data_IF_190787034001
#
_entry.id   IF_190787034001
#
_cell.length_a   1.000
_cell.length_b   1.000
_cell.length_c   1.000
_cell.angle_alpha   90.00
_cell.angle_beta   90.00
_cell.angle_gamma   90.00
#
_symmetry.space_group_name_H-M   'P 1'
#
loop_
_entity.id
_entity.type
_entity.pdbx_description
1 polymer ?
#
# COMPACT_ATOMS: atom_id res chain seq x y z
N UNK A 1 16.27 4.21 -3.53
CA UNK A 1 15.09 4.85 -3.84
C UNK A 1 15.00 5.79 -2.36
N UNK A 2 15.23 4.73 -0.98
CA UNK A 2 14.45 5.76 0.25
C UNK A 2 15.96 6.34 0.65
N UNK A 3 17.03 6.77 -0.06
CA UNK A 3 18.10 7.80 0.68
C UNK A 3 17.92 9.57 0.50
N UNK A 4 16.58 9.26 -0.53
CA UNK A 4 16.09 10.55 -0.61
C UNK A 4 15.63 11.27 0.45
N UNK A 5 15.27 12.75 0.64
CA UNK A 5 14.37 13.24 1.81
C UNK A 5 12.73 12.98 1.25
N UNK A 6 11.65 12.99 2.34
CA UNK A 6 10.85 12.15 2.24
C UNK A 6 9.71 12.43 1.47
N UNK A 7 9.91 13.98 1.38
CA UNK A 7 8.72 14.29 0.22
C UNK A 7 8.89 13.80 -1.63
N UNK A 8 10.50 13.86 -1.41
CA UNK A 8 10.15 13.09 -2.91
C UNK A 8 10.12 11.64 -2.77
N UNK A 9 10.38 10.65 -1.56
CA UNK A 9 10.04 9.51 -2.00
C UNK A 9 8.22 9.45 -1.79
N UNK A 10 7.41 10.72 -1.17
CA UNK A 10 6.12 10.13 -0.76
C UNK A 10 5.81 10.84 -2.75
N UNK A 11 6.62 11.78 -3.50
CA UNK A 11 5.89 11.56 -5.06
C UNK A 11 6.30 10.31 -5.36
N UNK A 12 7.74 9.90 -5.62
CA UNK A 12 7.56 9.15 -5.89
C UNK A 12 7.38 7.57 -6.14
N UNK A 13 7.65 7.59 -4.45
CA UNK A 13 6.98 6.12 -4.33
C UNK A 13 5.54 6.02 -4.24
N UNK A 14 4.85 6.88 -3.73
CA UNK A 14 3.44 6.88 -3.52
C UNK A 14 2.66 6.89 -4.68
N UNK A 15 2.56 8.22 -5.38
CA UNK A 15 2.15 8.70 -6.60
C UNK A 15 2.39 8.49 -8.07
N UNK A 16 2.95 8.62 -8.40
CA UNK A 16 3.82 8.55 -9.70
C UNK A 16 4.86 7.19 -10.43
N UNK A 17 6.15 7.32 -10.03
CA UNK A 17 6.88 6.31 -10.63
C UNK A 17 6.82 4.98 -10.78
N UNK A 18 6.11 4.29 -9.27
CA UNK A 18 5.91 3.16 -9.19
C UNK A 18 4.17 2.57 -9.52
N UNK A 19 3.46 3.61 -9.46
CA UNK A 19 2.15 3.94 -10.34
C UNK A 19 1.80 3.61 -11.93
N UNK A 20 3.18 4.40 -12.40
CA UNK A 20 3.37 4.56 -14.05
C UNK A 20 3.25 2.93 -14.57
N UNK A 21 3.77 1.66 -14.14
CA UNK A 21 4.12 0.39 -14.24
C UNK A 21 2.41 0.03 -14.49
N UNK A 22 1.73 -0.02 -13.82
CA UNK A 22 -0.05 -0.48 -13.77
C UNK A 22 -0.62 0.56 -14.34
N UNK A 23 -0.66 2.09 -14.71
CA UNK A 23 -1.34 2.29 -15.15
C UNK A 23 -0.92 1.59 -16.93
N UNK A 24 0.41 1.89 -17.22
CA UNK A 24 1.13 1.35 -18.48
C UNK A 24 0.41 -0.06 -18.65
N UNK A 25 -0.02 -1.03 -17.53
CA UNK A 25 -0.96 -2.45 -17.80
C UNK A 25 -1.49 -1.91 -18.57
N UNK A 26 -3.01 -2.03 -17.52
CA UNK A 26 -4.17 -0.92 -17.81
C UNK A 26 -4.24 -0.58 -19.55
N UNK A 27 -2.90 0.52 -19.63
CA UNK A 27 -4.02 1.28 -21.25
C UNK A 27 -2.94 -0.43 -21.96
N UNK A 28 -2.31 -1.14 -22.08
CA UNK A 28 -2.06 -1.60 -22.92
C UNK A 28 -3.08 -3.55 -22.69
N UNK A 29 -3.83 -3.39 -22.03
CA UNK A 29 -4.53 -4.41 -21.66
C UNK A 29 -4.66 -5.65 -22.84
N UNK A 30 -5.39 -5.15 -24.01
CA UNK A 30 -5.52 -5.43 -25.53
C UNK A 30 -4.71 -6.59 -25.79
N UNK A 31 -3.28 -5.83 -25.35
CA UNK A 31 -2.06 -6.92 -25.94
C UNK A 31 -1.75 -8.49 -25.05
N UNK A 32 -2.31 -8.68 -24.11
CA UNK A 32 -2.68 -9.28 -23.32
C UNK A 32 -3.54 -10.62 -23.26
N UNK A 33 -2.80 -11.93 -23.87
CA UNK A 33 -3.84 -13.45 -23.57
C UNK A 33 -3.79 -13.30 -22.22
N UNK A 34 -5.28 -14.33 -22.25
CA UNK A 34 -6.05 -14.88 -20.95
C UNK A 34 -5.36 -15.49 -20.04
N UNK A 35 -3.97 -16.14 -20.58
CA UNK A 35 -3.51 -16.95 -19.75
C UNK A 35 -2.39 -16.00 -19.03
N UNK A 36 -1.48 -15.07 -20.45
CA UNK A 36 -0.44 -13.80 -19.25
C UNK A 36 -1.36 -12.95 -18.37
N UNK A 37 -2.52 -13.06 -18.37
CA UNK A 37 -3.61 -12.34 -17.20
C UNK A 37 -3.76 -12.97 -16.02
N UNK A 38 -3.24 -14.04 -16.05
CA UNK A 38 -3.63 -15.21 -15.21
C UNK A 38 -2.64 -15.33 -14.53
N UNK A 39 -1.45 -15.52 -15.26
CA UNK A 39 0.31 -15.34 -14.73
C UNK A 39 -0.04 -13.94 -14.11
N UNK A 40 -0.10 -12.79 -14.53
CA UNK A 40 0.35 -11.37 -13.94
C UNK A 40 -0.60 -11.23 -12.54
N UNK A 41 -1.92 -12.26 -12.36
CA UNK A 41 -2.42 -11.99 -11.44
C UNK A 41 -2.29 -12.68 -10.20
N UNK A 42 -1.76 -14.29 -10.36
CA UNK A 42 -0.81 -15.20 -9.28
C UNK A 42 0.37 -14.15 -9.09
N UNK A 43 1.13 -13.71 -9.97
CA UNK A 43 2.66 -12.70 -9.47
C UNK A 43 1.80 -11.93 -8.04
N UNK A 44 1.10 -11.11 -8.99
CA UNK A 44 0.65 -10.12 -8.12
C UNK A 44 0.14 -9.80 -7.12
N UNK A 45 -0.62 -11.45 -6.22
CA UNK A 45 -1.05 -11.73 -5.30
C UNK A 45 0.14 -12.55 -4.57
N UNK A 46 0.99 -13.09 -4.91
CA UNK A 46 1.69 -13.32 -4.28
C UNK A 46 2.98 -12.42 -3.75
N UNK A 47 3.36 -11.33 -5.16
CA UNK A 47 4.11 -10.45 -4.50
C UNK A 47 3.46 -9.83 -3.25
N UNK A 48 2.54 -9.29 -3.28
CA UNK A 48 1.57 -8.50 -2.43
C UNK A 48 1.43 -9.35 -0.97
N UNK A 49 1.19 -10.65 -0.66
CA UNK A 49 1.44 -11.14 0.58
C UNK A 49 2.88 -11.15 0.83
N UNK A 50 4.09 -10.89 -0.09
CA UNK A 50 5.30 -11.68 0.51
C UNK A 50 5.99 -10.54 0.57
N UNK A 51 5.55 -8.86 0.16
CA UNK A 51 5.98 -7.62 0.24
C UNK A 51 4.98 -7.05 1.92
N UNK A 52 3.77 -7.61 2.13
CA UNK A 52 3.34 -7.48 3.49
C UNK A 52 4.28 -8.49 4.61
N UNK A 53 4.68 -9.63 4.18
CA UNK A 53 5.53 -10.08 5.50
C UNK A 53 7.04 -9.64 6.04
N UNK A 54 7.48 -8.89 4.76
CA UNK A 54 9.01 -7.82 4.53
C UNK A 54 8.51 -6.88 5.30
N UNK A 55 7.49 -5.60 5.21
CA UNK A 55 7.04 -4.63 5.98
C UNK A 55 6.49 -4.92 7.43
N UNK A 56 6.01 -6.44 7.63
CA UNK A 56 5.97 -6.21 9.33
C UNK A 56 7.37 -6.86 9.93
N UNK A 57 8.68 -7.10 9.31
CA UNK A 57 9.92 -7.18 9.91
C UNK A 57 10.43 -6.12 9.74
N UNK A 58 10.29 -5.19 9.12
CA UNK A 58 11.41 -4.13 9.14
C UNK A 58 11.26 -2.90 10.08
N UNK A 59 12.26 -2.16 10.72
CA UNK A 59 12.42 -1.03 11.65
C UNK A 59 12.28 0.44 11.27
N UNK A 60 12.88 0.48 9.79
CA UNK A 60 12.60 1.79 9.58
C UNK A 60 11.21 2.01 8.60
N UNK A 61 11.07 3.12 9.31
CA UNK A 61 9.64 3.44 8.75
C UNK A 61 9.63 3.56 7.40
N UNK A 62 10.51 4.55 6.69
CA UNK A 62 10.55 4.61 5.32
C UNK A 62 10.58 3.16 4.65
N UNK A 63 11.18 2.37 5.13
CA UNK A 63 10.81 0.97 4.37
C UNK A 63 9.62 0.11 4.72
N UNK A 64 8.87 0.12 6.03
CA UNK A 64 7.84 -0.02 6.18
C UNK A 64 7.01 0.61 4.67
N UNK A 65 6.63 1.73 4.66
CA UNK A 65 5.99 2.12 4.15
C UNK A 65 6.28 2.09 2.65
N UNK A 66 7.78 1.62 2.02
CA UNK A 66 7.66 0.72 0.78
C UNK A 66 7.17 -0.28 0.68
N UNK A 67 7.57 -0.97 1.41
CA UNK A 67 6.91 -2.61 1.10
C UNK A 67 5.55 -2.54 1.48
N UNK A 68 4.81 -1.50 2.31
CA UNK A 68 3.40 -1.73 1.95
C UNK A 68 3.19 -0.95 0.58
N UNK A 69 3.69 -0.26 0.27
CA UNK A 69 3.85 0.39 -1.46
C UNK A 69 3.77 -0.73 -2.35
N UNK A 70 4.70 -1.77 -2.05
CA UNK A 70 5.07 -2.94 -3.58
C UNK A 70 3.71 -3.80 -3.06
N UNK A 71 3.31 -3.94 -1.36
CA UNK A 71 2.34 -4.62 -1.77
C UNK A 71 0.61 -4.85 -1.59
N UNK A 72 0.40 -2.93 -2.06
CA UNK A 72 -0.83 -2.58 -2.88
C UNK A 72 -0.40 -2.48 -3.94
N UNK A 73 0.95 -2.42 -4.61
CA UNK A 73 0.92 -2.87 -6.57
C UNK A 73 0.29 -4.03 -6.39
N UNK A 74 0.96 -5.24 -5.77
CA UNK A 74 0.33 -6.59 -5.52
C UNK A 74 -1.25 -6.86 -5.78
N UNK A 75 -1.78 -6.28 -5.37
CA UNK A 75 -3.12 -6.10 -5.67
C UNK A 75 -4.20 -5.62 -6.70
N UNK A 76 -3.11 -4.26 -7.09
CA UNK A 76 -3.42 -3.69 -8.08
C UNK A 76 -2.98 -4.98 -9.13
N UNK A 77 -2.04 -5.13 -9.64
CA UNK A 77 -1.61 -6.42 -10.42
C UNK A 77 -3.00 -7.48 -10.36
N UNK A 78 -2.90 -7.77 -9.17
CA UNK A 78 -3.55 -9.11 -9.04
C UNK A 78 -5.25 -8.53 -9.58
N UNK A 79 -5.55 -7.85 -9.71
CA UNK A 79 -7.06 -6.79 -10.02
C UNK A 79 -6.88 -6.99 -11.53
N UNK A 80 -5.67 -6.47 -11.76
CA UNK A 80 -5.43 -6.20 -13.35
C UNK A 80 -5.51 -7.36 -14.05
N UNK A 81 -4.96 -8.65 -13.44
CA UNK A 81 -4.43 -10.18 -13.52
C UNK A 81 -6.22 -10.57 -14.16
N UNK A 82 -6.81 -10.25 -12.83
CA UNK A 82 -8.18 -10.90 -12.77
C UNK A 82 -9.06 -10.06 -14.12
N UNK A 83 -8.87 -9.41 -14.95
CA UNK A 83 -9.69 -8.76 -16.16
C UNK A 83 -10.44 -7.39 -15.37
N UNK A 84 -9.96 -6.96 -14.47
CA UNK A 84 -10.36 -5.79 -13.43
C UNK A 84 -9.83 -4.23 -13.92
N UNK A 85 -9.62 -3.78 -15.18
CA UNK A 85 -8.67 -2.78 -14.79
C UNK A 85 -8.88 -1.52 -14.23
N UNK A 86 -10.44 -1.04 -14.04
CA UNK A 86 -11.22 -0.17 -13.61
C UNK A 86 -10.78 -0.21 -12.16
N UNK A 87 -10.89 -1.32 -11.22
CA UNK A 87 -11.01 -1.45 -10.06
C UNK A 87 -9.35 -1.63 -9.55
N UNK A 88 -8.60 -1.87 -10.49
CA UNK A 88 -7.17 -1.25 -10.02
C UNK A 88 -6.35 0.16 -10.85
N UNK A 89 -7.33 0.72 -11.29
CA UNK A 89 -6.74 2.44 -11.22
C UNK A 89 -7.49 2.70 -10.27
N UNK A 90 -9.01 2.20 -9.80
CA UNK A 90 -9.68 3.26 -9.25
C UNK A 90 -8.62 2.99 -7.55
N UNK A 91 -7.89 1.75 -7.46
CA UNK A 91 -7.39 1.34 -5.75
C UNK A 91 -5.75 2.70 -6.10
N UNK A 92 -5.81 2.53 -7.42
CA UNK A 92 -4.33 3.28 -7.49
C UNK A 92 -4.99 4.47 -7.23
N UNK A 93 -5.89 5.08 -7.99
CA UNK A 93 -5.96 6.78 -7.14
C UNK A 93 -6.24 6.88 -5.90
N UNK A 94 -6.88 5.86 -4.84
CA UNK A 94 -7.18 6.10 -3.61
C UNK A 94 -5.67 6.13 -2.68
N UNK A 95 -5.11 4.80 -3.43
CA UNK A 95 -3.47 4.41 -2.57
C UNK A 95 -2.39 5.72 -3.12
N UNK A 96 -2.74 6.44 -4.11
CA UNK A 96 -1.67 7.74 -4.35
C UNK A 96 -2.30 8.71 -3.17
N UNK A 97 -3.39 9.15 -2.97
CA UNK A 97 -3.65 10.13 -1.93
C UNK A 97 -3.17 9.69 -0.13
N UNK A 98 -3.59 8.37 0.00
CA UNK A 98 -3.31 7.99 1.71
C UNK A 98 -1.74 7.68 1.77
N UNK A 99 -1.47 7.15 0.73
CA UNK A 99 0.17 7.02 0.59
C UNK A 99 1.30 8.07 0.91
N UNK A 100 0.46 8.91 -0.23
CA UNK A 100 1.21 10.50 0.11
C UNK A 100 1.08 10.86 1.45
N UNK A 101 -0.30 11.11 1.84
CA UNK A 101 -0.44 11.33 3.36
C UNK A 101 0.31 10.55 4.22
N UNK A 102 0.65 9.57 4.41
CA UNK A 102 1.69 8.81 6.02
C UNK A 102 2.59 9.10 4.82
N UNK A 103 3.65 9.36 3.53
CA UNK A 103 4.79 9.61 3.69
C UNK A 103 5.40 10.82 4.29
N UNK A 104 4.50 11.96 4.13
CA UNK A 104 4.59 13.50 4.16
C UNK A 104 4.25 13.34 5.77
N UNK A 105 3.37 12.46 6.47
CA UNK A 105 3.51 12.35 8.12
C UNK A 105 4.95 12.06 8.25
N UNK A 106 5.49 10.72 7.89
CA UNK A 106 6.40 10.05 8.32
C UNK A 106 7.82 11.17 7.94
N UNK A 107 7.90 12.23 7.02
CA UNK A 107 8.78 12.86 7.12
C UNK A 107 8.51 14.12 8.38
N UNK A 108 7.70 14.23 8.65
CA UNK A 108 7.21 15.54 9.97
C UNK A 108 8.05 14.42 11.13
N UNK A 109 7.71 13.59 10.73
CA UNK A 109 8.54 12.45 12.16
C UNK A 109 9.55 12.27 12.49
N UNK A 110 10.44 11.97 11.04
CA UNK A 110 11.89 12.38 11.04
C UNK A 110 12.33 13.35 11.39
N UNK A 111 12.07 14.39 11.16
CA UNK A 111 12.23 15.65 11.15
C UNK A 111 12.17 16.20 12.67
N UNK A 112 11.49 16.13 13.52
CA UNK A 112 10.99 16.13 15.16
C UNK A 112 12.24 15.24 15.46
N UNK A 113 12.15 14.17 14.97
CA UNK A 113 13.36 13.43 15.95
C UNK A 113 14.48 12.99 15.59
N UNK A 114 15.51 14.24 14.65
CA UNK A 114 16.53 14.05 14.62
C UNK A 114 17.26 13.65 13.32
N UNK A 115 16.24 13.10 12.28
CA UNK A 115 16.49 12.39 11.59
C UNK A 115 16.44 10.75 11.76
N UNK A 116 16.16 10.43 12.96
CA UNK A 116 16.14 8.81 13.39
C UNK A 116 14.66 8.04 12.47
N UNK A 117 15.25 7.26 12.46
CA UNK A 117 14.21 5.96 11.66
C UNK A 117 13.76 5.27 11.94
N UNK A 118 14.40 4.40 13.11
CA UNK A 118 14.24 3.22 13.47
C UNK A 118 12.68 3.66 14.27
N UNK A 119 11.43 2.81 14.24
CA UNK A 119 10.47 3.18 15.10
C UNK A 119 10.11 2.44 16.09
N UNK A 120 11.44 1.86 16.44
CA UNK A 120 11.25 1.71 18.22
C UNK A 120 12.49 2.54 18.74
N UNK A 121 12.74 3.70 18.29
CA UNK A 121 13.26 5.05 18.81
C UNK A 121 12.22 5.88 19.39
N UNK A 122 11.32 5.59 18.60
CA UNK A 122 10.22 6.42 18.79
C UNK A 122 9.57 6.70 20.10
N UNK A 123 8.67 7.56 20.81
CA UNK A 123 8.02 7.42 21.89
C UNK A 123 7.40 8.53 22.25
N UNK A 124 5.85 7.98 22.48
CA UNK A 124 5.07 9.68 23.08
C UNK A 124 4.34 10.51 21.95
N UNK A 125 4.90 10.51 20.96
CA UNK A 125 4.95 11.15 19.62
C UNK A 125 3.45 11.67 19.30
N UNK A 126 2.29 11.08 19.69
CA UNK A 126 0.88 11.55 19.61
C UNK A 126 0.38 13.14 20.74
N UNK A 127 1.63 13.19 21.70
CA UNK A 127 0.86 14.57 22.58
C UNK A 127 1.80 15.44 22.06
N UNK A 128 3.07 15.31 21.81
CA UNK A 128 3.81 16.49 21.00
C UNK A 128 3.70 16.79 19.55
N UNK A 129 3.38 15.95 18.76
CA UNK A 129 2.53 16.22 17.39
C UNK A 129 1.88 15.75 16.88
N UNK A 130 0.71 16.48 17.65
CA UNK A 130 -1.14 15.86 17.63
C UNK A 130 -1.30 15.79 16.16
N UNK A 131 -1.24 16.80 15.34
CA UNK A 131 -1.74 16.84 13.54
C UNK A 131 -1.03 15.74 12.93
N UNK A 132 0.25 15.56 13.06
CA UNK A 132 0.84 14.47 12.24
C UNK A 132 0.12 13.06 12.54
N UNK A 133 0.10 13.12 14.28
CA UNK A 133 -0.65 11.60 14.28
C UNK A 133 -2.09 11.78 14.39
N UNK A 134 -2.70 12.29 14.47
CA UNK A 134 -3.88 12.42 13.43
C UNK A 134 -4.41 12.12 12.20
N UNK A 135 -3.67 12.84 11.30
CA UNK A 135 -3.04 12.48 10.07
C UNK A 135 -2.91 11.49 10.03
N UNK A 136 -1.61 10.62 10.06
CA UNK A 136 -1.31 9.15 9.56
C UNK A 136 -2.16 8.72 10.20
N UNK A 137 -2.94 8.21 11.42
CA UNK A 137 -3.96 7.39 11.56
C UNK A 137 -4.63 7.42 10.46
N UNK A 138 -5.46 8.48 10.01
CA UNK A 138 -6.29 8.74 8.59
C UNK A 138 -5.85 7.75 7.92
N UNK A 139 -4.79 7.80 7.68
CA UNK A 139 -3.58 7.45 6.32
C UNK A 139 -3.79 5.68 6.90
N UNK A 140 -3.20 5.69 7.77
CA UNK A 140 -3.32 3.83 8.36
C UNK A 140 -4.95 3.29 7.92
N UNK A 141 -5.87 3.92 8.58
CA UNK A 141 -7.08 3.17 8.81
C UNK A 141 -7.82 3.09 6.92
N UNK A 142 -7.35 4.08 6.74
CA UNK A 142 -7.43 3.75 4.71
C UNK A 142 -7.26 2.70 4.30
N UNK A 143 -5.72 2.68 4.45
CA UNK A 143 -5.03 1.79 3.66
C UNK A 143 -5.59 -0.20 4.82
N UNK A 144 -6.06 0.59 5.97
CA UNK A 144 -6.09 -1.02 6.09
C UNK A 144 -7.85 -1.60 5.52
N UNK A 145 -8.32 -0.53 5.01
CA UNK A 145 -9.87 -0.83 4.65
C UNK A 145 -10.92 -0.42 5.70
N UNK A 146 -10.77 0.50 6.60
CA UNK A 146 -11.67 0.50 7.56
C UNK A 146 -12.98 1.17 7.04
N UNK A 147 -14.30 0.85 7.13
CA UNK A 147 -14.94 1.29 6.76
C UNK A 147 -15.32 3.06 6.76
N UNK A 148 -15.84 3.64 5.72
CA UNK A 148 -16.41 5.06 5.25
C UNK A 148 -14.89 5.73 4.62
N UNK A 149 -13.93 4.70 4.42
CA UNK A 149 -12.53 5.73 4.09
C UNK A 149 -12.18 5.11 2.39
N UNK A 150 -11.69 5.44 1.79
CA UNK A 150 -11.45 5.54 0.61
C UNK A 150 -10.59 3.65 0.03
N UNK A 151 -9.53 3.67 1.41
CA UNK A 151 -9.24 2.37 0.74
C UNK A 151 -9.96 1.29 1.35
N UNK A 152 -11.30 1.44 1.96
CA UNK A 152 -12.31 0.46 2.39
C UNK A 152 -12.88 0.04 0.49
N UNK A 153 -13.94 0.90 0.18
CA UNK A 153 -14.37 0.79 -1.65
C UNK A 153 -13.43 -0.18 -2.18
N UNK A 154 -12.50 0.64 -2.35
CA UNK A 154 -10.67 0.46 -3.51
C UNK A 154 -10.54 -0.93 -3.25
N UNK A 155 -10.45 -1.18 -1.85
CA UNK A 155 -9.65 -3.20 -1.68
C UNK A 155 -11.20 -3.79 -1.94
N UNK A 156 -11.68 -3.89 -1.07
CA UNK A 156 -13.12 -4.16 -0.93
C UNK A 156 -13.78 -4.83 -2.60
N UNK A 157 -13.97 -3.81 -3.45
CA UNK A 157 -13.51 -3.82 -4.87
C UNK A 157 -13.20 -5.06 -5.36
N UNK A 158 -11.79 -5.40 -5.21
CA UNK A 158 -10.86 -6.09 -5.69
C UNK A 158 -10.96 -7.43 -4.90
N UNK A 159 -10.81 -7.57 -3.44
CA UNK A 159 -11.37 -8.66 -2.89
C UNK A 159 -12.76 -9.32 -3.45
N UNK A 160 -13.68 -8.36 -3.86
CA UNK A 160 -14.98 -9.30 -4.22
C UNK A 160 -14.62 -9.82 -5.79
N UNK A 161 -13.67 -8.82 -6.26
CA UNK A 161 -13.91 -9.61 -8.12
C UNK A 161 -12.97 -10.74 -7.64
N UNK A 162 -11.97 -10.81 -7.14
CA UNK A 162 -11.17 -11.97 -6.60
C UNK A 162 -11.85 -13.38 -6.35
N UNK A 163 -12.42 -13.32 -5.27
CA UNK A 163 -13.53 -14.03 -4.47
C UNK A 163 -14.61 -14.75 -5.63
N UNK A 164 -15.09 -13.37 -6.63
CA UNK A 164 -16.26 -14.29 -7.97
C UNK A 164 -15.31 -15.41 -8.54
N UNK A 165 -14.34 -14.68 -9.51
CA UNK A 165 -13.24 -15.10 -10.08
C UNK A 165 -12.54 -16.19 -9.99
N UNK A 166 -11.58 -15.85 -8.77
CA UNK A 166 -10.23 -16.94 -8.57
C UNK A 166 -10.11 -16.81 -6.99
N UNK A 167 -10.50 -18.06 -6.22
CA UNK A 167 -10.72 -18.33 -4.56
C UNK A 167 -9.11 -18.38 -4.45
N UNK A 168 -8.43 -19.04 -4.87
CA UNK A 168 -7.23 -19.05 -4.68
C UNK A 168 -6.47 -17.56 -4.64
N UNK A 169 -6.47 -16.57 -5.24
CA UNK A 169 -5.62 -15.57 -5.49
C UNK A 169 -6.97 -14.59 -4.07
N UNK A 170 -7.68 -14.98 -3.89
CA UNK A 170 -9.15 -14.02 -2.61
C UNK A 170 -8.29 -14.35 -2.04
N UNK A 171 -7.85 -15.70 -1.71
CA UNK A 171 -7.19 -16.31 -0.28
C UNK A 171 -6.05 -15.80 -0.10
N UNK A 172 -5.31 -15.40 -0.99
CA UNK A 172 -3.90 -14.93 -0.93
C UNK A 172 -3.94 -13.50 -0.53
N UNK A 173 -4.88 -12.86 -1.43
CA UNK A 173 -4.67 -11.48 -0.91
C UNK A 173 -5.87 -11.44 0.29
N UNK A 174 -6.23 -11.91 0.85
CA UNK A 174 -7.17 -11.70 2.02
C UNK A 174 -6.17 -11.97 3.13
N UNK A 175 -5.45 -12.61 2.82
CA UNK A 175 -4.47 -13.03 3.96
C UNK A 175 -3.59 -11.66 4.08
N UNK A 176 -3.14 -11.12 2.75
CA UNK A 176 -2.40 -10.02 2.29
C UNK A 176 -3.00 -8.85 3.16
N UNK A 177 -4.71 -8.44 3.16
CA UNK A 177 -5.36 -7.42 3.75
C UNK A 177 -4.99 -7.52 5.57
N UNK A 178 -5.05 -8.71 6.02
CA UNK A 178 -4.84 -9.12 7.66
C UNK A 178 -3.68 -8.58 7.58
N UNK A 179 -1.93 -8.75 7.17
CA UNK A 179 -1.11 -8.42 7.54
C UNK A 179 -0.98 -7.01 6.97
N UNK A 180 -1.86 -6.65 6.11
CA UNK A 180 -1.85 -4.98 5.82
C UNK A 180 -2.34 -4.10 7.30
N UNK A 181 -3.24 -4.50 7.83
CA UNK A 181 -3.50 -3.70 9.45
C UNK A 181 -2.53 -4.14 10.16
N UNK A 182 -2.21 -5.33 10.38
CA UNK A 182 -1.34 -5.79 11.67
C UNK A 182 0.23 -4.44 11.41
N UNK A 183 1.22 -4.71 10.27
CA UNK A 183 2.20 -3.83 9.86
C UNK A 183 1.90 -2.24 10.14
N UNK A 184 1.08 -1.92 9.83
CA UNK A 184 -0.04 -0.32 9.76
C UNK A 184 -0.44 0.61 11.17
N UNK A 185 -0.85 -0.57 11.88
CA UNK A 185 -1.41 -0.55 13.42
C UNK A 185 0.12 -0.84 14.29
N UNK A 186 0.75 -1.65 13.93
CA UNK A 186 2.19 -1.55 14.35
C UNK A 186 3.09 -0.74 14.52
N UNK A 187 3.07 0.02 13.25
CA UNK A 187 3.89 1.37 12.91
C UNK A 187 3.41 2.46 13.82
N UNK A 188 1.70 2.47 13.89
CA UNK A 188 1.02 3.87 14.32
C UNK A 188 1.66 4.22 15.85
N UNK A 189 1.48 2.55 16.33
CA UNK A 189 1.83 2.53 17.62
C UNK A 189 3.37 2.55 18.49
N UNK A 190 4.44 2.15 17.77
CA UNK A 190 5.73 2.16 18.29
C UNK A 190 5.88 3.42 17.79
#
# INVERSE_FOLDING_TARGET
AMAGPTPVSALIHAATMVAAGIFLLVRIEFLFTTDALQFIGLLGAVMGLYAGFCALTQRDIKKVLAYSTLSQLGYMAAAFGLGLPGIALFHLMTHAFFKALMFLGSGSVIHACHHEQDIFSYGGLRKKMPLTAYTFLIGVMAISGVHFLSGYFSKDAILLGAYNLDLVIFCILYAGAVLTALYMFRLYFL
#
